data_IF_314943485910
#
_entry.id   IF_314943485910
#
_cell.length_a   1.000
_cell.length_b   1.000
_cell.length_c   1.000
_cell.angle_alpha   90.00
_cell.angle_beta   90.00
_cell.angle_gamma   90.00
#
_symmetry.space_group_name_H-M   'P 1'
#
loop_
_entity.id
_entity.type
_entity.pdbx_description
1 polymer ?
#
# COMPACT_ATOMS: atom_id res chain seq x y z
N UNK A 1 2.40 11.29 46.97
CA UNK A 1 2.95 12.87 46.32
C UNK A 1 3.36 12.46 44.84
N UNK A 2 2.34 12.31 43.87
CA UNK A 2 3.11 11.54 42.58
C UNK A 2 2.49 12.37 41.54
N UNK A 3 3.07 13.30 40.78
CA UNK A 3 2.82 13.75 39.78
C UNK A 3 3.84 15.03 39.25
N UNK A 4 4.29 13.94 38.34
CA UNK A 4 5.25 15.04 37.43
C UNK A 4 5.66 14.27 36.40
N UNK A 5 4.74 13.42 35.99
CA UNK A 5 4.98 12.52 34.37
C UNK A 5 3.71 13.46 33.30
N UNK A 6 2.68 13.90 34.10
CA UNK A 6 1.79 14.57 32.98
C UNK A 6 2.42 16.17 32.25
N UNK A 7 3.33 16.92 33.44
CA UNK A 7 3.65 17.73 33.38
C UNK A 7 4.51 17.88 31.98
N UNK A 8 5.74 16.85 31.89
CA UNK A 8 6.26 16.88 30.60
C UNK A 8 6.00 16.15 29.14
N UNK A 9 5.17 15.73 29.31
CA UNK A 9 4.21 15.73 28.18
C UNK A 9 3.75 16.98 27.54
N UNK A 10 2.88 17.59 28.27
CA UNK A 10 1.86 18.91 27.75
C UNK A 10 3.53 19.75 27.23
N UNK A 11 4.70 20.33 27.19
CA UNK A 11 5.47 20.62 26.78
C UNK A 11 6.27 20.09 25.84
N UNK A 12 6.26 18.60 25.54
CA UNK A 12 6.03 17.89 24.42
C UNK A 12 5.18 18.29 23.05
N UNK A 13 3.79 18.17 23.60
CA UNK A 13 2.57 18.70 22.49
C UNK A 13 2.51 20.30 22.09
N UNK A 14 3.09 21.03 23.08
CA UNK A 14 2.93 22.60 22.75
C UNK A 14 4.04 22.77 21.85
N UNK A 15 5.65 22.11 21.72
CA UNK A 15 6.74 22.20 20.76
C UNK A 15 6.04 21.42 19.55
N UNK A 16 5.97 20.08 19.38
CA UNK A 16 4.95 19.73 18.59
C UNK A 16 4.58 20.68 17.41
N UNK A 17 3.11 21.05 18.09
CA UNK A 17 2.26 22.35 17.36
C UNK A 17 2.82 23.61 17.31
N UNK A 18 3.62 24.44 17.64
CA UNK A 18 4.59 25.22 17.51
C UNK A 18 5.48 24.75 16.02
N UNK A 19 5.98 23.62 15.90
CA UNK A 19 6.49 23.29 14.52
C UNK A 19 5.68 23.62 13.27
N UNK A 20 4.14 23.19 13.77
CA UNK A 20 3.39 22.77 12.97
C UNK A 20 3.17 24.56 11.62
N UNK A 21 2.88 25.40 12.71
CA UNK A 21 2.37 26.80 12.91
C UNK A 21 4.24 27.56 11.84
N UNK A 22 5.23 26.39 11.76
CA UNK A 22 6.64 27.26 10.72
C UNK A 22 5.92 26.88 9.47
N UNK A 23 6.27 28.57 8.56
CA UNK A 23 6.12 28.41 7.32
C UNK A 23 6.80 27.29 6.21
N UNK A 24 8.06 26.76 6.79
CA UNK A 24 8.45 25.56 6.27
C UNK A 24 7.67 24.28 6.31
N UNK A 25 6.64 24.41 7.56
CA UNK A 25 6.06 23.19 7.60
C UNK A 25 4.50 23.33 7.10
N UNK A 26 4.27 24.02 6.80
CA UNK A 26 3.39 24.53 5.80
C UNK A 26 3.64 24.51 4.30
N UNK A 27 4.65 24.64 3.88
CA UNK A 27 5.17 24.64 2.54
C UNK A 27 5.38 23.18 2.60
N UNK A 28 5.78 22.02 3.05
CA UNK A 28 5.87 20.71 3.38
C UNK A 28 4.57 20.43 2.83
N UNK A 29 3.87 20.56 3.78
CA UNK A 29 2.61 20.20 3.76
C UNK A 29 1.69 20.38 2.17
N UNK A 30 1.70 21.95 1.85
CA UNK A 30 1.32 22.44 0.52
C UNK A 30 2.13 20.91 -0.92
N UNK A 31 3.11 20.88 -0.52
CA UNK A 31 4.15 20.14 -1.50
C UNK A 31 3.16 18.64 -1.81
N UNK A 32 3.25 18.14 -0.33
CA UNK A 32 2.72 17.02 -0.12
C UNK A 32 1.20 16.95 -0.48
N UNK A 33 0.26 17.77 -0.77
CA UNK A 33 -1.34 17.62 -1.10
C UNK A 33 -1.32 18.22 -2.23
N UNK A 34 -0.60 19.13 -2.44
CA UNK A 34 -0.47 19.06 -4.31
C UNK A 34 0.16 17.72 -5.05
N UNK A 35 1.01 17.31 -4.48
CA UNK A 35 1.94 15.99 -4.96
C UNK A 35 0.78 14.73 -5.22
N UNK A 36 -0.10 14.99 -3.92
CA UNK A 36 -1.41 14.02 -4.24
C UNK A 36 -2.63 14.17 -4.95
N UNK A 37 -2.93 15.58 -4.98
CA UNK A 37 -4.00 15.79 -6.08
C UNK A 37 -3.42 15.88 -7.71
N UNK A 38 -2.14 15.92 -7.91
CA UNK A 38 -1.51 15.34 -9.05
C UNK A 38 -1.59 13.87 -9.10
N UNK A 39 -1.31 13.12 -8.41
CA UNK A 39 -1.42 11.69 -8.90
C UNK A 39 -3.06 11.13 -9.11
N UNK A 40 -3.75 11.83 -8.21
CA UNK A 40 -5.35 11.56 -8.52
C UNK A 40 -5.78 12.25 -9.94
N UNK A 41 -4.87 13.45 -10.66
CA UNK A 41 -5.51 13.72 -11.33
C UNK A 41 -4.48 12.97 -12.73
N UNK A 42 -3.88 12.27 -12.73
CA UNK A 42 -3.37 11.46 -13.83
C UNK A 42 -3.96 11.57 -15.09
N UNK A 43 -5.21 10.40 -14.78
CA UNK A 43 -6.18 10.64 -16.05
C UNK A 43 -6.12 11.29 -16.98
N UNK A 44 -6.11 12.98 -16.15
CA UNK A 44 -6.16 13.98 -17.44
C UNK A 44 -5.02 14.51 -17.89
N UNK A 45 -4.19 14.25 -16.90
CA UNK A 45 -2.89 15.08 -17.27
C UNK A 45 -2.29 13.68 -17.71
N UNK A 46 -2.22 12.50 -17.86
CA UNK A 46 -1.26 11.67 -19.03
C UNK A 46 0.34 11.41 -18.38
N UNK A 47 0.34 11.97 -17.14
CA UNK A 47 1.51 12.17 -16.82
C UNK A 47 1.81 10.71 -15.27
N UNK A 48 2.68 10.11 -15.70
CA UNK A 48 2.46 8.70 -15.23
C UNK A 48 3.07 9.13 -13.44
N UNK A 49 2.75 8.71 -12.36
CA UNK A 49 1.93 8.62 -10.84
C UNK A 49 3.53 8.86 -10.48
N UNK A 50 4.52 8.36 -10.63
CA UNK A 50 6.37 8.33 -10.68
C UNK A 50 6.44 9.38 -10.33
N UNK A 51 6.07 10.81 -11.35
CA UNK A 51 7.27 11.84 -12.03
C UNK A 51 6.61 12.73 -10.76
N UNK A 52 5.31 12.98 -10.72
CA UNK A 52 5.00 14.23 -9.43
C UNK A 52 5.43 13.48 -7.87
N UNK A 53 5.51 12.47 -7.59
CA UNK A 53 6.10 11.50 -6.75
C UNK A 53 6.85 11.82 -6.45
N UNK A 54 8.00 11.16 -7.25
CA UNK A 54 9.36 11.54 -6.99
C UNK A 54 10.21 13.21 -6.86
N UNK A 55 9.69 14.05 -7.68
CA UNK A 55 10.13 15.30 -7.80
C UNK A 55 9.28 15.92 -6.08
N UNK A 56 8.23 15.53 -6.01
CA UNK A 56 7.75 16.20 -4.49
C UNK A 56 8.50 15.94 -3.50
N UNK A 57 8.97 14.33 -3.68
CA UNK A 57 10.01 13.78 -2.33
C UNK A 57 10.61 14.48 -2.79
N UNK A 58 11.63 15.03 -3.34
CA UNK A 58 13.11 15.58 -3.78
C UNK A 58 13.11 17.01 -3.00
N UNK A 59 11.73 17.53 -3.49
CA UNK A 59 11.09 19.20 -2.75
C UNK A 59 11.54 18.69 -1.48
N UNK A 60 10.51 17.67 -0.70
CA UNK A 60 10.33 17.51 0.70
C UNK A 60 11.78 17.48 1.64
N UNK A 61 12.37 16.57 0.62
CA UNK A 61 14.05 16.60 1.42
C UNK A 61 15.32 17.72 1.47
N UNK A 62 14.78 18.61 0.11
CA UNK A 62 15.18 20.12 0.55
C UNK A 62 14.37 20.61 1.81
N UNK A 63 13.17 20.71 1.88
CA UNK A 63 13.08 21.54 2.94
C UNK A 63 13.18 20.59 4.25
N UNK A 64 13.04 19.28 4.38
CA UNK A 64 13.67 18.99 5.60
C UNK A 64 15.31 19.36 5.87
N UNK A 65 16.23 19.09 5.12
CA UNK A 65 17.44 19.77 5.20
C UNK A 65 17.75 20.91 5.74
N UNK A 66 16.84 22.16 5.14
CA UNK A 66 16.89 23.26 5.55
C UNK A 66 16.40 23.41 6.76
N UNK A 67 15.23 22.86 7.49
CA UNK A 67 14.94 23.12 8.85
C UNK A 67 16.07 21.98 9.53
N UNK A 68 16.54 20.99 9.31
CA UNK A 68 17.36 20.50 10.06
C UNK A 68 18.81 21.20 10.24
N UNK A 69 19.23 22.17 9.59
CA UNK A 69 20.29 23.28 9.42
C UNK A 69 19.58 24.01 10.53
N UNK A 70 18.79 24.67 10.45
CA UNK A 70 17.83 25.54 11.49
C UNK A 70 17.72 25.42 13.14
N UNK A 71 17.78 23.85 13.35
CA UNK A 71 17.53 23.20 14.36
C UNK A 71 19.27 22.49 14.77
N UNK A 72 19.99 22.81 14.44
CA UNK A 72 21.46 22.65 14.50
C UNK A 72 21.86 21.05 14.37
N UNK A 73 21.39 20.73 13.74
CA UNK A 73 21.67 18.87 13.37
C UNK A 73 22.53 18.81 12.60
N UNK A 74 23.55 18.03 13.48
CA UNK A 74 24.61 17.29 12.13
C UNK A 74 24.49 17.48 10.54
N UNK A 75 25.30 17.64 9.99
CA UNK A 75 24.68 17.14 8.47
C UNK A 75 25.39 15.40 8.83
N UNK A 76 25.99 15.01 9.94
CA UNK A 76 26.05 13.48 9.84
C UNK A 76 25.05 12.83 9.73
N UNK A 77 24.56 13.16 11.19
CA UNK A 77 23.21 12.88 11.41
C UNK A 77 22.10 12.97 10.67
N UNK A 78 22.00 14.15 9.68
CA UNK A 78 20.96 14.15 8.71
C UNK A 78 21.54 13.32 7.88
N UNK A 79 22.45 12.88 7.86
CA UNK A 79 23.16 11.88 5.96
C UNK A 79 22.66 10.48 6.48
N UNK A 80 22.94 10.27 7.94
CA UNK A 80 22.45 8.45 8.31
C UNK A 80 20.78 8.60 8.43
N UNK A 81 20.29 9.48 8.47
CA UNK A 81 18.98 9.79 8.67
C UNK A 81 18.21 9.38 7.24
N UNK A 82 19.19 9.70 5.99
CA UNK A 82 18.69 9.92 4.87
C UNK A 82 18.98 8.63 4.23
N UNK A 83 20.30 8.30 4.39
CA UNK A 83 20.75 6.52 4.18
C UNK A 83 19.78 5.16 4.64
N UNK A 84 18.93 5.53 6.04
CA UNK A 84 18.41 4.69 6.96
C UNK A 84 17.10 4.52 5.85
N UNK A 85 16.12 5.73 5.35
CA UNK A 85 15.19 5.77 4.97
C UNK A 85 14.85 5.25 3.33
N UNK A 86 16.31 5.56 3.00
CA UNK A 86 16.55 4.93 1.67
C UNK A 86 16.98 3.17 1.34
N UNK A 87 17.53 2.88 2.63
CA UNK A 87 17.54 1.21 2.52
C UNK A 87 16.39 0.57 3.17
N UNK A 88 15.64 1.05 3.96
CA UNK A 88 14.32 0.08 4.25
C UNK A 88 13.36 0.57 2.94
N UNK A 89 13.39 1.52 2.01
CA UNK A 89 12.81 1.88 1.36
C UNK A 89 13.23 0.76 0.02
N UNK A 90 14.33 0.72 -0.10
CA UNK A 90 14.99 0.05 -1.24
C UNK A 90 14.70 -1.51 -1.13
N UNK A 91 15.03 -1.42 0.11
CA UNK A 91 14.44 -3.43 0.79
C UNK A 91 13.14 -3.47 0.10
N UNK A 92 12.18 -2.72 0.75
CA UNK A 92 10.63 -2.94 0.23
C UNK A 92 10.77 -2.76 -0.98
N UNK A 93 11.19 -2.16 -1.88
CA UNK A 93 11.13 -2.00 -3.43
C UNK A 93 11.72 -3.16 -3.84
N UNK A 94 12.96 -3.70 -3.72
CA UNK A 94 13.74 -4.94 -4.02
C UNK A 94 12.87 -6.01 -4.19
N UNK A 95 11.97 -5.97 -2.92
CA UNK A 95 11.02 -6.98 -2.51
C UNK A 95 10.03 -7.20 -3.19
N UNK A 96 9.06 -6.06 -3.84
CA UNK A 96 7.81 -5.80 -4.18
C UNK A 96 8.55 -6.21 -5.69
N UNK A 97 9.59 -5.40 -5.91
CA UNK A 97 10.10 -5.81 -7.44
C UNK A 97 9.80 -7.41 -8.01
N UNK A 98 10.97 -7.95 -6.77
CA UNK A 98 11.07 -9.58 -7.23
C UNK A 98 9.97 -9.89 -7.66
N UNK A 99 9.22 -9.87 -6.41
CA UNK A 99 7.73 -10.09 -6.35
C UNK A 99 7.29 -10.32 -7.66
N UNK A 100 6.67 -8.94 -8.22
CA UNK A 100 6.32 -8.49 -9.49
C UNK A 100 6.80 -9.38 -10.64
N UNK A 101 7.65 -8.94 -10.13
CA UNK A 101 8.82 -9.90 -11.74
C UNK A 101 7.97 -11.47 -11.52
N UNK A 102 8.83 -12.37 -10.39
CA UNK A 102 7.78 -13.50 -10.32
C UNK A 102 6.73 -13.40 -10.97
N UNK A 103 5.68 -12.80 -10.63
CA UNK A 103 4.07 -13.02 -10.80
C UNK A 103 3.51 -12.73 -11.97
N UNK A 104 4.48 -11.72 -12.86
CA UNK A 104 4.72 -11.54 -14.22
C UNK A 104 5.25 -13.65 -15.20
N UNK A 105 6.11 -13.42 -14.97
CA UNK A 105 7.16 -14.68 -15.40
C UNK A 105 5.93 -16.16 -14.96
N UNK A 106 5.08 -16.27 -13.82
CA UNK A 106 4.62 -17.56 -13.56
C UNK A 106 3.15 -17.17 -14.58
N UNK A 107 2.70 -15.74 -14.93
CA UNK A 107 1.40 -15.61 -15.55
C UNK A 107 2.21 -15.82 -17.32
N UNK A 108 2.98 -14.87 -17.90
CA UNK A 108 3.83 -15.39 -19.27
C UNK A 108 3.80 -17.08 -19.52
N UNK A 109 4.13 -17.97 -18.61
CA UNK A 109 4.48 -19.49 -18.81
C UNK A 109 2.71 -20.21 -18.63
N UNK A 110 1.55 -19.63 -18.01
CA UNK A 110 0.29 -19.73 -18.22
C UNK A 110 0.53 -20.73 -16.54
N UNK A 111 1.20 -20.31 -15.84
CA UNK A 111 0.78 -21.55 -14.76
C UNK A 111 -0.18 -21.40 -14.12
N UNK A 112 -1.06 -19.93 -14.11
CA UNK A 112 -2.25 -20.40 -13.57
C UNK A 112 -3.45 -21.13 -14.16
N UNK A 113 -3.61 -21.10 -15.55
CA UNK A 113 -4.23 -21.72 -16.16
C UNK A 113 -4.18 -22.90 -16.31
N UNK A 114 -2.43 -23.43 -16.05
CA UNK A 114 -2.17 -24.95 -16.10
C UNK A 114 -2.90 -25.18 -14.45
N UNK A 115 -2.42 -24.72 -13.75
CA UNK A 115 -2.81 -24.85 -12.00
C UNK A 115 -4.61 -25.08 -12.14
N UNK A 116 -5.57 -24.28 -13.35
CA UNK A 116 -7.19 -24.59 -13.54
C UNK A 116 -6.96 -25.95 -13.58
N UNK A 117 -6.84 -26.10 -15.11
CA UNK A 117 -6.79 -27.40 -15.62
C UNK A 117 -6.18 -28.42 -15.10
N UNK A 118 -5.17 -28.50 -13.80
CA UNK A 118 -4.90 -29.32 -12.80
C UNK A 118 -6.40 -29.84 -11.57
N UNK A 119 -6.43 -28.55 -11.27
CA UNK A 119 -7.94 -29.06 -10.39
C UNK A 119 -8.70 -29.26 -10.78
N UNK A 120 -9.33 -28.75 -12.37
CA UNK A 120 -10.63 -29.36 -12.62
C UNK A 120 -10.32 -31.02 -12.69
N UNK A 121 -9.12 -31.30 -13.38
CA UNK A 121 -9.40 -32.28 -14.03
C UNK A 121 -9.12 -33.61 -12.13
N UNK A 122 -9.02 -33.11 -11.84
CA UNK A 122 -8.90 -33.83 -10.21
C UNK A 122 -10.28 -33.86 -9.87
N UNK A 123 -11.30 -33.69 -10.30
CA UNK A 123 -12.44 -34.19 -9.89
C UNK A 123 -13.41 -33.66 -8.59
N UNK A 124 -12.52 -32.58 -8.24
CA UNK A 124 -13.32 -32.01 -6.68
C UNK A 124 -14.92 -31.64 -7.14
N UNK A 125 -15.97 -31.40 -6.17
CA UNK A 125 -17.14 -30.74 -5.86
C UNK A 125 -16.68 -29.17 -6.36
N UNK A 126 -17.59 -29.06 -6.58
CA UNK A 126 -17.30 -27.28 -6.99
C UNK A 126 -17.02 -26.28 -5.33
N UNK A 127 -17.94 -27.10 -4.36
CA UNK A 127 -17.11 -26.74 -2.94
C UNK A 127 -15.68 -26.60 -2.56
N UNK A 128 -15.31 -27.94 -2.69
CA UNK A 128 -14.13 -27.86 -2.42
C UNK A 128 -12.75 -27.47 -3.46
N UNK A 129 -13.13 -27.30 -5.17
CA UNK A 129 -12.96 -26.36 -5.62
C UNK A 129 -12.66 -24.88 -5.55
N UNK A 130 -13.97 -24.07 -4.83
CA UNK A 130 -13.64 -22.64 -4.71
C UNK A 130 -13.10 -22.38 -3.00
N UNK A 131 -12.71 -23.52 -2.44
CA UNK A 131 -12.06 -23.48 -1.07
C UNK A 131 -10.64 -23.28 -1.11
N UNK A 132 -10.08 -24.65 -2.36
CA UNK A 132 -8.97 -24.66 -3.10
C UNK A 132 -8.98 -23.45 -3.95
N UNK A 133 -9.12 -23.03 -4.37
CA UNK A 133 -9.00 -21.56 -5.41
C UNK A 133 -8.81 -20.58 -4.72
N UNK A 134 -9.80 -20.28 -3.12
CA UNK A 134 -9.77 -19.00 -2.61
C UNK A 134 -8.67 -19.26 -1.59
N UNK A 135 -8.29 -20.38 -1.32
CA UNK A 135 -6.60 -20.38 -0.42
C UNK A 135 -5.76 -20.03 -1.02
N UNK A 136 -5.45 -20.55 -2.50
CA UNK A 136 -4.43 -20.27 -3.33
C UNK A 136 -4.30 -18.66 -3.80
N UNK A 137 -5.70 -18.05 -3.98
CA UNK A 137 -5.45 -16.60 -3.89
C UNK A 137 -5.79 -15.62 -2.89
N UNK A 138 -6.04 -16.30 -1.64
CA UNK A 138 -5.90 -15.80 -0.56
C UNK A 138 -4.09 -15.95 -0.33
N UNK A 139 -3.17 -16.53 -0.22
CA UNK A 139 -1.76 -16.77 -0.18
C UNK A 139 -0.84 -16.07 -1.21
N UNK A 140 -1.41 -15.89 -2.40
CA UNK A 140 -1.09 -14.93 -3.51
C UNK A 140 -1.07 -13.79 -2.97
N UNK A 141 -2.55 -13.16 -2.67
CA UNK A 141 -2.77 -12.04 -2.37
C UNK A 141 -1.75 -10.91 -2.18
N UNK A 142 -0.84 -10.95 -0.87
CA UNK A 142 0.17 -9.94 -0.68
C UNK A 142 1.31 -9.43 -2.22
N UNK A 143 1.25 -10.61 -2.82
CA UNK A 143 2.11 -10.29 -3.67
C UNK A 143 1.53 -10.04 -4.94
N UNK A 144 0.05 -10.63 -5.39
CA UNK A 144 -0.43 -10.56 -6.53
C UNK A 144 -1.30 -9.09 -6.76
N UNK A 145 -0.91 -9.10 -8.03
CA UNK A 145 -1.61 -7.20 -8.48
C UNK A 145 -2.74 -7.53 -9.31
N UNK A 146 -3.54 -6.78 -9.37
CA UNK A 146 -4.90 -7.00 -10.04
C UNK A 146 -5.23 -7.57 -10.93
N UNK A 147 -4.23 -7.94 -12.04
CA UNK A 147 -4.42 -8.99 -12.91
C UNK A 147 -4.62 -10.52 -12.20
N UNK A 148 -3.56 -10.72 -11.42
CA UNK A 148 -3.82 -12.13 -10.69
C UNK A 148 -5.27 -12.62 -9.81
N UNK A 149 -5.76 -11.51 -9.11
CA UNK A 149 -6.76 -11.25 -8.94
C UNK A 149 -8.18 -11.41 -9.79
N UNK A 150 -8.11 -10.79 -11.38
CA UNK A 150 -8.89 -10.88 -12.37
C UNK A 150 -9.05 -12.26 -12.90
N UNK A 151 -7.41 -12.85 -12.96
CA UNK A 151 -7.72 -14.16 -13.61
C UNK A 151 -7.99 -15.25 -12.75
N UNK A 152 -7.89 -15.27 -11.29
CA UNK A 152 -8.47 -16.34 -10.61
C UNK A 152 -9.83 -15.96 -10.29
N UNK A 153 -10.26 -14.57 -9.77
CA UNK A 153 -11.79 -14.46 -10.38
C UNK A 153 -12.47 -15.11 -12.07
N UNK A 154 -11.61 -14.91 -12.60
CA UNK A 154 -12.09 -15.37 -14.25
C UNK A 154 -12.36 -17.07 -13.70
N UNK A 155 -11.26 -17.63 -13.47
CA UNK A 155 -11.08 -18.80 -13.20
C UNK A 155 -12.55 -19.49 -12.99
N UNK A 156 -12.87 -18.71 -11.29
CA UNK A 156 -14.02 -19.44 -10.48
C UNK A 156 -15.08 -18.59 -10.92
N UNK A 157 -15.00 -17.80 -11.87
CA UNK A 157 -17.01 -17.61 -12.67
C UNK A 157 -16.95 -18.38 -13.52
N UNK A 158 -15.62 -18.87 -14.04
CA UNK A 158 -15.68 -20.31 -15.44
C UNK A 158 -16.17 -21.35 -14.78
N UNK A 159 -15.75 -21.36 -13.85
CA UNK A 159 -15.54 -22.70 -12.94
C UNK A 159 -17.06 -23.04 -12.23
N UNK A 160 -17.49 -21.88 -11.75
CA UNK A 160 -18.77 -21.62 -10.96
C UNK A 160 -20.19 -21.86 -12.58
N UNK A 161 -19.80 -21.77 -13.41
CA UNK A 161 -20.46 -21.55 -14.75
C UNK A 161 -22.03 -21.40 -14.06
N UNK A 162 -22.43 -19.84 -14.55
CA UNK A 162 -23.25 -19.39 -14.50
C UNK A 162 -25.19 -19.87 -13.97
N UNK A 163 -25.63 -18.85 -13.01
CA UNK A 163 -26.82 -18.86 -12.16
C UNK A 163 -26.73 -19.19 -10.70
N UNK A 164 -25.58 -18.32 -9.64
CA UNK A 164 -26.63 -17.60 -8.94
C UNK A 164 -26.55 -16.62 -8.34
N UNK A 165 -27.23 -15.31 -9.41
CA UNK A 165 -27.39 -13.74 -8.98
C UNK A 165 -27.14 -13.52 -7.44
N UNK A 166 -27.09 -13.78 -6.30
CA UNK A 166 -27.00 -13.78 -4.94
C UNK A 166 -25.20 -14.18 -4.67
N UNK A 167 -24.66 -15.17 -5.22
CA UNK A 167 -23.89 -15.61 -5.02
C UNK A 167 -22.73 -14.80 -5.40
N UNK A 168 -22.74 -14.21 -6.82
CA UNK A 168 -22.23 -13.55 -7.22
C UNK A 168 -21.78 -12.16 -6.87
N UNK A 169 -22.98 -11.61 -6.39
CA UNK A 169 -22.78 -10.42 -5.49
C UNK A 169 -22.29 -10.62 -3.65
N UNK A 170 -22.50 -11.38 -3.67
CA UNK A 170 -22.02 -11.93 -2.24
C UNK A 170 -20.37 -11.92 -2.25
N UNK A 171 -20.21 -12.53 -3.56
CA UNK A 171 -18.68 -12.46 -3.90
C UNK A 171 -17.43 -11.56 -3.89
N UNK A 172 -18.52 -10.42 -5.05
CA UNK A 172 -17.98 -9.05 -5.27
C UNK A 172 -18.17 -8.42 -4.26
N UNK A 173 -19.36 -8.81 -3.38
CA UNK A 173 -19.35 -7.82 -1.76
C UNK A 173 -18.34 -7.65 -0.82
N UNK A 174 -18.37 -9.63 -1.04
CA UNK A 174 -16.77 -9.95 0.08
C UNK A 174 -15.75 -9.79 -0.25
N UNK A 175 -15.18 -9.45 -1.53
CA UNK A 175 -14.17 -8.98 -2.09
C UNK A 175 -14.00 -7.47 -1.99
N UNK A 176 -14.99 -6.89 -2.67
CA UNK A 176 -14.99 -5.35 -1.79
C UNK A 176 -14.90 -5.21 -0.41
N UNK A 177 -15.48 -5.49 0.42
CA UNK A 177 -15.31 -5.62 2.22
C UNK A 177 -14.34 -6.53 2.38
N UNK A 178 -13.58 -7.27 1.45
CA UNK A 178 -12.13 -8.22 2.26
C UNK A 178 -10.99 -6.75 1.97
N UNK A 179 -10.74 -6.11 0.80
CA UNK A 179 -10.60 -5.04 0.22
C UNK A 179 -10.69 -3.68 1.10
N UNK A 180 -11.80 -3.62 1.23
CA UNK A 180 -12.12 -2.42 2.36
C UNK A 180 -12.18 -2.43 3.85
N UNK A 181 -12.17 -3.91 4.15
CA UNK A 181 -11.84 -4.31 5.43
C UNK A 181 -9.96 -4.51 5.49
N UNK A 182 -9.90 -5.03 4.69
CA UNK A 182 -7.61 -4.31 4.61
C UNK A 182 -7.31 -3.09 4.57
N UNK A 183 -8.17 -2.39 4.10
CA UNK A 183 -7.69 -0.97 3.40
C UNK A 183 -8.39 0.00 5.28
N UNK A 184 -9.55 -0.98 5.91
CA UNK A 184 -9.79 -0.21 6.84
C UNK A 184 -8.95 -0.49 8.63
N UNK A 185 -8.47 -1.91 8.26
CA UNK A 185 -7.26 -2.43 8.95
C UNK A 185 -6.33 -1.07 9.13
N UNK A 186 -5.78 -0.80 8.21
CA UNK A 186 -4.88 0.12 7.83
C UNK A 186 -5.31 1.60 8.22
N UNK A 187 -6.44 1.69 9.15
CA UNK A 187 -7.10 2.96 8.81
C UNK A 187 -7.40 3.14 10.55
N UNK A 188 -7.79 1.76 11.20
CA UNK A 188 -8.44 1.52 12.59
C UNK A 188 -7.23 1.52 13.55
N UNK A 189 -6.30 1.94 13.54
CA UNK A 189 -5.18 1.58 14.39
C UNK A 189 -4.76 3.00 14.57
N UNK A 190 -4.91 4.03 13.88
CA UNK A 190 -4.68 5.87 14.51
C UNK A 190 -5.78 6.24 15.23
N UNK A 191 -6.56 5.48 16.08
CA UNK A 191 -7.53 6.14 17.19
C UNK A 191 -7.31 5.30 18.35
N UNK A 192 -6.64 6.57 19.13
CA UNK A 192 -6.90 6.08 20.36
C UNK A 192 -7.84 6.00 20.98
N UNK A 193 -7.79 5.18 22.34
CA UNK A 193 -9.29 4.90 22.78
C UNK A 193 -10.25 6.14 23.77
#
# INVERSE_FOLDING_TARGET
>A
MCIPQYALAFESHSEQLVAIDSPLAILALVIFVASYLLVIFEEKLHLPKSKPMIFSAGLLWVVAAIVGNQLGVSHETMQIAVTHNLEEFAELFLFLLVAMIYINALEERNIFEALKGYLINRGFNYQQLFWVTSGIAFVLSPVADNLTTALIMGAVVMAVGVIVRSLSLRLVSLLLWLRMRVVRFLHLETLPP
#
